data_IF_176934210918
#
_entry.id   IF_176934210918
#
_cell.length_a   1.000
_cell.length_b   1.000
_cell.length_c   1.000
_cell.angle_alpha   90.00
_cell.angle_beta   90.00
_cell.angle_gamma   90.00
#
_symmetry.space_group_name_H-M   'P 1'
#
loop_
_entity.id
_entity.type
_entity.pdbx_description
1 polymer ?
#
# COMPACT_ATOMS: atom_id res chain seq x y z
N UNK A 1 -0.21 0.37 11.13
CA UNK A 1 -1.09 1.04 11.90
C UNK A 1 -0.66 1.82 13.42
N UNK A 2 -0.76 0.46 14.27
CA UNK A 2 0.01 0.88 15.83
C UNK A 2 1.30 1.70 15.28
N UNK A 3 1.98 1.39 14.49
CA UNK A 3 3.87 2.21 14.74
C UNK A 3 3.18 4.22 14.12
N UNK A 4 2.07 3.86 13.69
CA UNK A 4 2.04 5.29 13.10
C UNK A 4 0.79 5.74 13.79
N UNK A 5 0.09 5.50 14.87
CA UNK A 5 -0.28 6.16 15.60
C UNK A 5 0.76 6.54 16.63
N UNK A 6 2.22 5.55 17.34
CA UNK A 6 2.99 6.09 18.14
C UNK A 6 3.68 6.72 17.72
N UNK A 7 3.98 6.89 16.34
CA UNK A 7 4.74 7.97 15.86
C UNK A 7 4.03 9.20 15.96
N UNK A 8 3.06 9.41 15.60
CA UNK A 8 2.07 10.46 15.75
C UNK A 8 1.59 11.13 17.40
N UNK A 9 1.60 10.14 18.12
CA UNK A 9 1.62 10.51 19.89
C UNK A 9 2.70 11.29 19.98
N UNK A 10 4.18 10.51 19.22
CA UNK A 10 5.47 11.08 19.49
C UNK A 10 5.39 12.45 19.16
N UNK A 11 5.42 12.54 17.79
CA UNK A 11 5.38 13.78 17.28
C UNK A 11 4.18 14.93 18.11
N UNK A 12 3.22 15.05 18.33
CA UNK A 12 2.41 15.69 19.24
C UNK A 12 2.95 15.89 20.84
N UNK A 13 3.62 14.79 21.37
CA UNK A 13 3.87 15.27 22.69
C UNK A 13 5.67 15.83 22.50
N UNK A 14 6.64 15.81 21.42
CA UNK A 14 7.63 16.48 21.01
C UNK A 14 7.10 17.98 20.99
N UNK A 15 6.21 18.19 20.06
CA UNK A 15 5.85 19.58 19.87
C UNK A 15 5.48 20.47 20.63
N UNK A 16 4.22 19.70 21.47
CA UNK A 16 3.20 20.84 22.42
C UNK A 16 3.89 20.39 23.69
N UNK A 17 4.49 19.07 24.12
CA UNK A 17 5.00 19.23 25.61
C UNK A 17 6.14 19.49 25.91
N UNK A 18 7.24 18.96 25.24
CA UNK A 18 8.44 19.45 25.12
C UNK A 18 8.99 20.91 24.56
N UNK A 19 8.06 21.58 23.76
CA UNK A 19 8.38 22.76 22.97
C UNK A 19 9.38 22.13 21.80
N UNK A 20 9.57 21.21 21.19
CA UNK A 20 10.46 20.59 20.49
C UNK A 20 10.44 20.33 18.97
N UNK A 21 10.36 20.91 18.19
CA UNK A 21 9.92 20.47 16.65
C UNK A 21 9.92 19.03 16.36
N UNK A 22 9.08 19.00 15.10
CA UNK A 22 9.39 17.38 14.62
C UNK A 22 9.59 17.67 13.24
N UNK A 23 10.86 16.73 12.40
CA UNK A 23 11.25 16.76 10.68
C UNK A 23 10.37 16.46 10.14
N UNK A 24 10.03 17.26 8.75
CA UNK A 24 9.34 16.69 7.68
C UNK A 24 9.50 15.39 7.46
N UNK A 25 10.81 15.08 7.44
CA UNK A 25 10.80 13.36 7.17
C UNK A 25 9.66 12.19 8.46
N UNK A 26 10.14 13.10 9.37
CA UNK A 26 8.92 12.17 10.56
C UNK A 26 7.64 12.44 9.93
N UNK A 27 7.34 13.16 9.57
CA UNK A 27 6.01 13.33 9.40
C UNK A 27 5.34 13.01 8.23
N UNK A 28 6.45 12.64 6.99
CA UNK A 28 6.40 12.21 5.83
C UNK A 28 6.02 10.84 6.16
N UNK A 29 7.63 10.06 7.39
CA UNK A 29 7.15 8.81 7.78
C UNK A 29 5.88 7.86 8.50
N UNK A 30 5.09 9.07 9.20
CA UNK A 30 3.62 9.03 10.06
C UNK A 30 2.78 8.99 8.95
N UNK A 31 2.59 9.88 8.22
CA UNK A 31 1.83 10.16 7.00
C UNK A 31 1.56 8.70 6.05
N UNK A 32 2.62 8.63 5.41
CA UNK A 32 2.81 7.36 4.68
C UNK A 32 2.30 5.87 5.43
N UNK A 33 3.10 5.52 6.48
CA UNK A 33 2.57 4.50 7.23
C UNK A 33 1.17 4.18 7.62
N UNK A 34 0.18 5.52 7.60
CA UNK A 34 -0.73 5.26 8.25
C UNK A 34 -1.84 5.13 7.32
N UNK A 35 -1.59 6.31 5.89
CA UNK A 35 -2.03 6.29 4.45
C UNK A 35 -1.86 4.88 3.61
N UNK A 36 -0.71 4.59 3.66
CA UNK A 36 -0.21 3.27 2.47
C UNK A 36 0.00 2.23 3.10
N UNK A 37 0.81 2.06 4.76
CA UNK A 37 0.61 1.10 5.40
C UNK A 37 -0.72 0.67 6.15
N UNK A 38 -1.49 1.53 5.96
CA UNK A 38 -2.34 1.00 6.74
C UNK A 38 -4.36 1.08 5.54
N UNK A 39 -4.43 2.75 5.55
CA UNK A 39 -5.53 2.53 4.59
C UNK A 39 -5.51 1.87 3.50
N UNK A 40 -4.34 2.09 2.63
CA UNK A 40 -4.07 1.92 1.09
C UNK A 40 -4.01 -0.09 1.29
N UNK A 41 -3.97 -0.51 2.00
CA UNK A 41 -3.75 -1.87 2.45
C UNK A 41 -4.98 -2.71 2.45
N UNK A 42 -5.86 -2.02 3.23
CA UNK A 42 -6.84 -2.18 4.07
C UNK A 42 -7.96 -1.86 2.59
N UNK A 43 -7.81 -0.70 1.77
CA UNK A 43 -8.61 -0.74 0.59
C UNK A 43 -8.30 -1.68 -0.49
N UNK A 44 -7.25 -2.07 -0.55
CA UNK A 44 -6.71 -3.43 -1.28
C UNK A 44 -7.12 -4.83 -1.10
N UNK A 45 -7.04 -4.77 0.27
CA UNK A 45 -8.11 -5.97 0.76
C UNK A 45 -9.44 -6.26 0.57
N UNK A 46 -9.90 -5.15 1.03
CA UNK A 46 -11.58 -5.20 0.43
C UNK A 46 -11.93 -5.09 -0.98
N UNK A 47 -11.16 -4.60 -2.00
CA UNK A 47 -11.19 -4.53 -3.73
C UNK A 47 -11.01 -6.15 -3.69
N UNK A 48 -10.03 -7.06 -3.58
CA UNK A 48 -9.82 -8.36 -2.71
C UNK A 48 -11.09 -8.94 -2.71
N UNK A 49 -11.62 -8.61 -1.83
CA UNK A 49 -12.53 -9.13 -1.17
C UNK A 49 -14.27 -9.22 -2.06
N UNK A 50 -14.33 -7.72 -2.27
CA UNK A 50 -15.57 -7.25 -2.96
C UNK A 50 -15.61 -7.94 -4.13
N UNK A 51 -14.41 -7.92 -5.08
CA UNK A 51 -14.66 -8.30 -6.55
C UNK A 51 -15.07 -10.07 -6.58
N UNK A 52 -16.12 -10.34 -7.24
CA UNK A 52 -15.76 -11.68 -7.24
C UNK A 52 -14.33 -12.79 -7.78
N UNK A 53 -14.17 -13.78 -7.19
CA UNK A 53 -12.92 -14.91 -7.61
C UNK A 53 -13.63 -14.99 -8.81
N UNK A 54 -12.26 -15.11 -9.91
CA UNK A 54 -12.52 -16.16 -11.43
C UNK A 54 -12.97 -17.40 -10.78
N UNK A 55 -13.50 -18.15 -11.55
CA UNK A 55 -13.56 -19.51 -11.90
C UNK A 55 -12.43 -20.15 -11.78
N UNK A 56 -12.45 -21.22 -11.12
CA UNK A 56 -11.29 -22.29 -11.56
C UNK A 56 -10.83 -22.69 -12.71
N UNK A 57 -10.99 -21.99 -13.70
CA UNK A 57 -10.79 -22.18 -14.84
C UNK A 57 -10.42 -21.20 -15.37
N UNK A 58 -10.28 -20.18 -14.58
CA UNK A 58 -10.01 -18.80 -15.22
C UNK A 58 -8.49 -18.55 -15.07
N UNK A 59 -7.46 -18.64 -15.87
CA UNK A 59 -6.05 -18.80 -15.70
C UNK A 59 -5.65 -17.15 -16.13
N UNK A 60 -6.56 -16.20 -15.61
CA UNK A 60 -5.62 -14.98 -15.44
C UNK A 60 -6.36 -14.53 -14.06
N UNK A 61 -6.50 -15.65 -13.18
CA UNK A 61 -6.17 -15.31 -11.66
C UNK A 61 -4.62 -16.10 -11.45
N UNK A 62 -3.92 -15.10 -11.24
CA UNK A 62 -2.28 -15.63 -10.14
C UNK A 62 -2.76 -15.35 -8.72
N UNK A 63 -2.67 -16.17 -7.70
CA UNK A 63 -2.89 -15.97 -6.55
C UNK A 63 -0.93 -15.73 -6.16
N UNK A 64 -0.19 -16.12 -7.07
CA UNK A 64 1.48 -15.83 -6.85
C UNK A 64 1.76 -13.81 -6.97
N UNK A 65 1.29 -13.71 -7.92
CA UNK A 65 0.86 -11.90 -8.57
C UNK A 65 0.34 -11.26 -6.93
N UNK A 66 -0.66 -11.83 -6.34
CA UNK A 66 -1.66 -11.21 -5.45
C UNK A 66 -0.46 -11.23 -4.07
N UNK A 67 0.56 -12.37 -4.10
CA UNK A 67 0.94 -12.51 -2.55
C UNK A 67 2.26 -11.95 -3.00
N UNK A 68 2.71 -11.75 -4.15
CA UNK A 68 4.24 -11.14 -4.44
C UNK A 68 3.58 -9.40 -4.35
N UNK A 69 2.43 -8.90 -4.71
CA UNK A 69 2.03 -7.42 -4.63
C UNK A 69 1.74 -7.46 -2.63
N UNK A 70 1.52 -7.96 -2.16
CA UNK A 70 1.09 -7.75 -0.85
C UNK A 70 2.53 -7.68 -0.35
N UNK A 71 3.64 -8.71 -0.01
CA UNK A 71 4.69 -8.59 -0.09
C UNK A 71 5.91 -7.23 -0.27
N UNK A 72 5.35 -7.24 -1.53
CA UNK A 72 6.35 -5.71 -1.93
C UNK A 72 5.94 -4.65 -1.17
N UNK A 73 4.56 -4.16 -1.60
CA UNK A 73 3.71 -3.46 -0.61
C UNK A 73 4.31 -2.92 0.87
N UNK A 74 4.04 -4.50 1.36
CA UNK A 74 4.37 -4.55 3.26
C UNK A 74 5.40 -4.12 3.17
N UNK A 75 6.80 -4.92 2.55
CA UNK A 75 8.04 -4.78 2.97
C UNK A 75 8.42 -3.05 2.69
N UNK A 76 8.19 -2.94 1.46
CA UNK A 76 8.62 -1.36 0.92
C UNK A 76 7.94 -0.17 2.08
N UNK A 77 6.52 -0.67 2.25
CA UNK A 77 6.53 0.65 3.26
C UNK A 77 6.87 0.49 4.83
N UNK A 78 7.05 -0.83 5.17
CA UNK A 78 8.09 -1.21 6.39
C UNK A 78 9.54 -0.30 6.38
N UNK A 79 10.19 -0.39 5.37
CA UNK A 79 11.49 -0.09 5.15
C UNK A 79 11.40 0.81 4.58
N UNK A 80 10.92 2.02 4.16
CA UNK A 80 10.46 3.28 3.84
C UNK A 80 10.44 4.18 4.94
N UNK A 81 9.42 3.33 6.13
CA UNK A 81 9.39 4.06 7.06
C UNK A 81 10.57 3.98 8.26
N UNK A 82 10.98 2.56 8.34
CA UNK A 82 12.44 2.45 9.20
C UNK A 82 13.53 3.79 8.30
N UNK A 83 13.85 3.66 7.09
CA UNK A 83 14.70 4.64 6.45
C UNK A 83 14.36 6.22 6.77
N UNK A 84 13.11 6.09 6.62
CA UNK A 84 12.69 7.74 6.92
C UNK A 84 13.03 8.29 8.83
N UNK A 85 12.64 7.34 9.58
CA UNK A 85 13.01 7.88 10.74
C UNK A 85 14.01 7.94 11.41
N UNK A 86 14.94 7.05 10.73
CA UNK A 86 16.34 7.18 10.89
C UNK A 86 16.98 8.39 9.91
N UNK A 87 16.54 9.09 8.82
CA UNK A 87 16.57 10.24 8.15
C UNK A 87 16.07 11.39 8.81
N UNK A 88 15.48 11.15 9.52
CA UNK A 88 15.23 12.09 10.51
C UNK A 88 16.13 12.63 11.85
N UNK A 89 16.56 11.36 12.17
CA UNK A 89 17.82 11.83 13.01
C UNK A 89 19.12 11.86 12.93
N UNK A 90 19.25 11.19 11.25
CA UNK A 90 20.77 11.65 11.19
C UNK A 90 20.37 11.65 9.36
N UNK A 91 21.05 12.54 8.89
CA UNK A 91 20.74 12.87 7.55
C UNK A 91 22.35 12.20 6.61
N UNK A 92 21.87 10.95 6.11
CA UNK A 92 22.67 10.81 5.41
C UNK A 92 22.18 10.03 3.67
N UNK A 93 23.01 10.46 2.60
CA UNK A 93 22.57 10.07 1.36
C UNK A 93 22.08 8.71 0.98
N UNK A 94 22.68 7.99 1.42
CA UNK A 94 22.27 6.82 1.16
C UNK A 94 20.76 6.15 1.90
N UNK A 95 20.73 6.75 2.92
CA UNK A 95 19.57 6.51 3.61
C UNK A 95 18.59 7.03 2.57
N UNK A 96 18.71 8.35 2.48
CA UNK A 96 17.82 9.07 1.13
C UNK A 96 17.76 8.11 -0.27
N UNK A 97 18.55 7.93 -0.61
CA UNK A 97 18.52 6.90 -2.08
C UNK A 97 17.79 5.28 -1.64
N UNK A 98 18.13 4.97 -0.05
CA UNK A 98 17.04 3.81 0.14
C UNK A 98 15.41 4.07 0.36
N UNK A 99 15.05 5.22 0.97
CA UNK A 99 13.83 6.01 0.71
C UNK A 99 13.36 6.04 -0.48
N UNK A 100 13.40 6.32 -1.15
CA UNK A 100 13.23 6.51 -2.67
C UNK A 100 13.63 5.44 -3.20
N UNK A 101 14.16 4.28 -3.06
CA UNK A 101 13.88 2.90 -4.10
C UNK A 101 12.49 2.17 -3.53
N UNK A 102 12.24 2.27 -2.15
CA UNK A 102 11.36 1.67 -1.90
C UNK A 102 10.15 2.38 -1.74
N UNK A 103 9.82 4.04 -1.59
CA UNK A 103 9.08 4.68 -2.39
C UNK A 103 8.22 3.86 -3.94
N UNK A 104 9.60 3.49 -4.66
CA UNK A 104 9.25 3.14 -6.01
C UNK A 104 8.22 1.87 -6.10
N UNK A 105 8.89 1.07 -5.08
CA UNK A 105 8.59 -0.13 -4.53
C UNK A 105 6.89 -0.17 -4.38
N UNK A 106 6.39 0.86 -3.70
CA UNK A 106 5.00 0.96 -3.53
C UNK A 106 4.09 1.19 -4.80
N UNK A 107 5.03 2.15 -5.67
CA UNK A 107 4.25 2.06 -7.00
C UNK A 107 4.21 1.45 -8.07
N UNK A 108 5.69 0.40 -7.94
CA UNK A 108 5.48 -0.99 -8.87
C UNK A 108 4.58 -1.95 -8.05
N UNK A 109 4.22 -1.96 -6.59
CA UNK A 109 2.96 -3.07 -5.90
C UNK A 109 1.76 -2.46 -6.51
N UNK A 110 1.53 -0.81 -6.41
CA UNK A 110 0.08 -0.35 -6.81
C UNK A 110 -0.16 -1.03 -8.31
N UNK A 111 0.65 -0.86 -9.10
CA UNK A 111 0.58 -1.07 -10.36
C UNK A 111 0.25 -3.18 -10.71
N UNK A 112 1.43 -3.62 -10.32
CA UNK A 112 0.85 -5.17 -9.92
C UNK A 112 -0.78 -5.37 -9.58
N UNK A 113 -1.00 -4.59 -8.48
CA UNK A 113 -2.04 -4.90 -7.93
C UNK A 113 -3.25 -4.39 -8.74
N UNK A 114 -3.45 -3.24 -9.30
CA UNK A 114 -4.25 -3.00 -10.70
C UNK A 114 -4.05 -4.01 -11.90
N UNK A 115 -2.89 -4.09 -12.25
CA UNK A 115 -3.05 -5.47 -13.33
C UNK A 115 -4.10 -6.74 -13.14
N UNK A 116 -3.18 -7.24 -11.50
CA UNK A 116 -3.99 -8.01 -10.96
C UNK A 116 -5.74 -8.20 -11.29
N UNK A 117 -5.96 -7.11 -10.90
CA UNK A 117 -7.67 -6.26 -10.71
C UNK A 117 -8.46 -6.57 -11.95
N UNK A 118 -7.31 -6.53 -13.22
CA UNK A 118 -8.04 -5.51 -14.21
C UNK A 118 -9.26 -6.93 -14.86
N UNK A 119 -8.35 -8.31 -14.65
CA UNK A 119 -9.35 -9.23 -15.11
C UNK A 119 -10.90 -9.66 -14.00
N UNK A 120 -10.82 -9.22 -13.27
CA UNK A 120 -11.89 -9.01 -11.75
C UNK A 120 -12.95 -7.82 -12.04
N UNK A 121 -12.74 -6.67 -13.03
CA UNK A 121 -13.44 -5.26 -13.40
C UNK A 121 -14.28 -6.18 -15.07
N UNK A 122 -14.91 -7.18 -14.25
CA UNK A 122 -15.97 -7.32 -15.59
C UNK A 122 -17.47 -6.40 -15.10
N UNK A 123 -17.83 -5.79 -16.65
CA UNK A 123 -19.20 -5.04 -16.75
C UNK A 123 -20.62 -5.62 -15.71
N UNK A 124 -20.94 -5.20 -14.95
CA UNK A 124 -22.27 -6.20 -14.26
C UNK A 124 -22.91 -6.19 -15.57
N UNK A 125 -23.19 -5.71 -16.71
CA UNK A 125 -23.96 -5.86 -17.46
C UNK A 125 -23.88 -7.12 -18.82
N UNK A 126 -22.71 -7.91 -18.73
CA UNK A 126 -21.85 -8.62 -19.49
C UNK A 126 -22.90 -10.28 -18.50
N UNK A 127 -22.40 -10.30 -16.87
CA UNK A 127 -22.99 -11.15 -16.00
C UNK A 127 -24.47 -11.20 -16.55
N UNK A 128 -25.88 -10.35 -16.42
CA UNK A 128 -26.77 -10.28 -16.58
C UNK A 128 -27.00 -10.92 -17.85
N UNK A 129 -26.14 -10.60 -19.22
CA UNK A 129 -26.62 -10.80 -20.57
C UNK A 129 -26.09 -12.23 -20.97
N UNK A 130 -25.07 -13.04 -20.60
CA UNK A 130 -24.58 -13.77 -20.26
C UNK A 130 -25.25 -15.30 -19.78
N UNK A 131 -25.73 -14.93 -18.46
CA UNK A 131 -26.81 -15.73 -18.22
C UNK A 131 -28.35 -15.64 -18.69
N UNK A 132 -28.35 -14.60 -19.14
CA UNK A 132 -29.49 -15.02 -20.12
C UNK A 132 -29.23 -15.30 -21.80
N UNK A 133 -28.44 -15.46 -21.99
CA UNK A 133 -27.89 -16.57 -22.86
C UNK A 133 -27.59 -15.67 -24.21
N UNK A 134 -27.41 -14.40 -24.20
CA UNK A 134 -26.76 -14.31 -25.56
C UNK A 134 -25.40 -14.08 -25.52
N UNK A 135 -25.15 -15.01 -26.73
CA UNK A 135 -23.56 -15.12 -27.28
C UNK A 135 -22.98 -14.33 -28.04
N UNK A 136 -22.10 -13.41 -27.86
CA UNK A 136 -21.16 -12.44 -28.87
C UNK A 136 -20.84 -13.61 -30.03
#
# INVERSE_FOLDING_TARGET
MIAGILTGLYMSYGKYVLNEGYSLEMASAHTHLILVGSVMMMIMGVALWFFPRPTKEDKRYNHNLILLTFWTMAISTALRFVFQVLLSFIYSNWISVAVSIFSTFQIVAIILFFYSMWGRIRSVGSYKREKEGEKF
#
